data_IF_873089970649
#
_entry.id   IF_873089970649
#
_cell.length_a   1.000
_cell.length_b   1.000
_cell.length_c   1.000
_cell.angle_alpha   90.00
_cell.angle_beta   90.00
_cell.angle_gamma   90.00
#
_symmetry.space_group_name_H-M   'P 1'
#
loop_
_entity.id
_entity.type
_entity.pdbx_description
1 polymer ?
#
# COMPACT_ATOMS: atom_id res chain seq x y z
N UNK A 1 -6.47 -6.91 8.21
CA UNK A 1 -6.55 -5.30 8.91
C UNK A 1 -8.11 -5.62 7.89
N UNK A 2 -8.89 -4.81 8.66
CA UNK A 2 -10.38 -4.59 8.65
C UNK A 2 -11.07 -3.59 8.24
N UNK A 3 -11.67 -3.45 6.65
CA UNK A 3 -12.26 -1.87 6.05
C UNK A 3 -12.19 -0.91 6.99
N UNK A 4 -12.63 -0.38 7.85
CA UNK A 4 -12.20 0.71 8.42
C UNK A 4 -10.66 0.94 8.65
N UNK A 5 -10.41 0.03 9.71
CA UNK A 5 -8.35 0.17 9.59
C UNK A 5 -7.68 0.31 8.06
N UNK A 6 -8.24 0.23 7.04
CA UNK A 6 -7.85 -0.22 6.13
C UNK A 6 -8.01 1.13 5.36
N UNK A 7 -9.16 1.98 5.56
CA UNK A 7 -9.52 3.59 5.24
C UNK A 7 -8.54 5.12 6.00
N UNK A 8 -8.72 4.01 7.29
CA UNK A 8 -8.04 5.06 8.16
C UNK A 8 -6.31 5.44 7.81
N UNK A 9 -5.93 4.04 7.23
CA UNK A 9 -4.53 4.06 7.03
C UNK A 9 -4.51 4.51 5.55
N UNK A 10 -5.35 4.70 4.60
CA UNK A 10 -5.03 5.32 3.58
C UNK A 10 -5.08 6.81 3.88
N UNK A 11 -6.03 7.23 4.43
CA UNK A 11 -6.12 8.75 5.19
C UNK A 11 -5.12 9.13 5.78
N UNK A 12 -4.32 8.55 6.46
CA UNK A 12 -3.35 8.84 7.51
C UNK A 12 -2.03 9.20 6.47
N UNK A 13 -1.77 8.07 5.79
CA UNK A 13 -0.45 8.03 4.57
C UNK A 13 -1.14 9.19 3.31
N UNK A 14 -2.33 9.86 3.00
CA UNK A 14 -2.40 10.37 2.03
C UNK A 14 -2.89 9.96 0.59
N UNK A 15 -2.72 8.49 1.05
CA UNK A 15 -2.88 7.52 0.02
C UNK A 15 -4.64 7.78 -1.15
N UNK A 16 -4.77 8.24 -2.26
CA UNK A 16 -5.49 8.36 -3.05
C UNK A 16 -5.80 6.55 -3.64
N UNK A 17 -6.67 6.43 -4.09
CA UNK A 17 -7.13 5.44 -5.12
C UNK A 17 -5.95 4.93 -6.00
N UNK A 18 -5.64 5.84 -7.02
CA UNK A 18 -4.49 5.61 -7.92
C UNK A 18 -3.45 5.91 -7.40
N UNK A 19 -3.21 6.03 -6.00
CA UNK A 19 -1.93 5.67 -5.57
C UNK A 19 -2.05 4.34 -4.98
N UNK A 20 -2.96 3.71 -4.34
CA UNK A 20 -3.04 2.47 -3.99
C UNK A 20 -3.25 1.34 -5.48
N UNK A 21 -3.70 1.57 -6.86
CA UNK A 21 -3.44 0.82 -7.73
C UNK A 21 -2.13 0.44 -8.43
N UNK A 22 -1.77 2.23 -8.31
CA UNK A 22 -0.08 2.15 -8.78
C UNK A 22 1.31 1.29 -7.62
N UNK A 23 1.00 1.64 -6.26
CA UNK A 23 2.09 1.46 -5.79
C UNK A 23 1.53 -0.23 -4.89
N UNK A 24 0.61 -0.93 -5.33
CA UNK A 24 -0.23 -2.31 -5.31
C UNK A 24 -0.37 -2.94 -6.42
N UNK A 25 -0.35 -2.20 -7.50
CA UNK A 25 -0.69 -3.05 -9.01
C UNK A 25 -1.83 -3.97 -8.55
N UNK A 26 -2.82 -2.54 -7.75
CA UNK A 26 -4.09 -3.59 -7.96
C UNK A 26 -5.26 -2.69 -8.93
N UNK A 27 -6.20 -2.93 -9.14
CA UNK A 27 -7.14 -2.42 -10.16
C UNK A 27 -8.20 -1.52 -8.78
N UNK A 28 -8.95 -0.39 -9.44
CA UNK A 28 -9.83 0.75 -8.06
C UNK A 28 -10.84 -0.28 -7.48
N UNK A 29 -11.56 -1.31 -8.39
CA UNK A 29 -12.66 -2.25 -7.56
C UNK A 29 -12.02 -3.20 -6.89
N UNK A 30 -11.49 -3.58 -7.22
CA UNK A 30 -10.33 -4.50 -5.62
C UNK A 30 -10.32 -3.46 -4.30
N UNK A 31 -9.24 -2.41 -4.85
CA UNK A 31 -9.56 -1.27 -3.83
C UNK A 31 -10.61 -0.83 -2.82
N UNK A 32 -11.95 -1.12 -3.42
CA UNK A 32 -13.11 -0.81 -3.25
C UNK A 32 -13.56 -1.53 -2.23
N UNK A 33 -13.17 -2.81 -2.91
CA UNK A 33 -13.83 -3.86 -1.65
C UNK A 33 -13.19 -4.24 -0.66
N UNK A 34 -11.91 -4.10 -0.56
CA UNK A 34 -11.45 -3.66 0.70
C UNK A 34 -11.58 -2.58 1.66
N UNK A 35 -11.80 -1.87 0.93
CA UNK A 35 -12.49 -0.11 1.88
C UNK A 35 -14.13 -0.34 2.04
N UNK A 36 -14.73 -1.24 1.51
CA UNK A 36 -16.13 -1.95 1.75
C UNK A 36 -16.32 -2.85 2.92
N UNK A 37 -15.10 -4.06 2.94
CA UNK A 37 -15.01 -4.84 3.58
C UNK A 37 -15.79 -5.90 3.07
N UNK A 38 -16.23 -5.62 2.05
CA UNK A 38 -16.77 -6.87 0.31
C UNK A 38 -15.96 -7.84 0.46
N UNK A 39 -14.26 -7.64 0.30
CA UNK A 39 -13.42 -8.60 0.39
C UNK A 39 -12.19 -8.43 1.15
N UNK A 40 -11.51 -9.27 1.83
CA UNK A 40 -10.97 -8.37 3.12
C UNK A 40 -9.22 -8.48 2.54
N UNK A 41 -8.51 -7.44 3.41
CA UNK A 41 -7.13 -7.15 2.79
C UNK A 41 -6.10 -8.02 2.59
N UNK A 42 -5.51 -8.51 1.42
CA UNK A 42 -4.29 -8.77 1.67
C UNK A 42 -3.37 -8.92 3.04
N UNK A 43 -2.75 -9.62 3.38
CA UNK A 43 -2.06 -9.57 4.73
C UNK A 43 -0.55 -8.83 4.36
N UNK A 44 -0.01 -8.93 2.86
CA UNK A 44 0.80 -8.32 2.08
C UNK A 44 0.62 -6.43 2.21
N UNK A 45 -0.85 -6.44 1.77
CA UNK A 45 -1.29 -5.11 1.38
C UNK A 45 -1.21 -4.33 3.43
N UNK A 46 -2.18 -5.20 3.89
CA UNK A 46 -1.91 -4.65 5.05
C UNK A 46 -0.75 -4.29 6.18
N UNK A 47 0.55 -5.36 5.81
CA UNK A 47 1.63 -5.13 6.08
C UNK A 47 2.38 -3.96 5.71
N UNK A 48 2.08 -3.65 4.64
CA UNK A 48 3.06 -2.52 3.86
C UNK A 48 2.36 -1.30 4.04
N UNK A 49 1.44 -0.72 4.16
CA UNK A 49 0.57 -0.13 4.77
C UNK A 49 1.14 0.40 6.25
N UNK A 50 0.95 -0.66 7.24
CA UNK A 50 1.46 -0.69 8.90
C UNK A 50 2.79 0.17 8.88
N UNK A 51 3.64 -0.47 8.20
CA UNK A 51 5.01 -0.41 8.15
C UNK A 51 5.11 0.93 7.88
N UNK A 52 4.73 1.46 6.19
CA UNK A 52 4.75 2.75 5.80
C UNK A 52 4.01 3.95 7.02
N UNK A 53 3.15 3.40 7.88
CA UNK A 53 2.46 4.47 8.73
C UNK A 53 3.67 4.35 10.26
N UNK A 54 4.03 3.49 10.25
CA UNK A 54 4.73 3.34 11.49
C UNK A 54 6.74 4.03 11.48
N UNK A 55 6.55 4.01 9.85
CA UNK A 55 8.08 4.66 9.66
C UNK A 55 7.86 6.20 8.86
N UNK A 56 6.58 6.60 9.04
CA UNK A 56 6.26 7.73 8.31
C UNK A 56 6.86 8.40 6.78
N UNK A 57 6.76 7.16 6.07
CA UNK A 57 7.17 6.77 5.10
C UNK A 57 6.51 7.54 3.74
N UNK A 58 6.43 8.30 2.93
CA UNK A 58 5.41 8.84 2.49
C UNK A 58 4.97 8.24 0.73
N UNK A 59 4.02 8.18 0.59
CA UNK A 59 3.68 7.55 -1.17
C UNK A 59 5.19 7.80 -1.62
N UNK A 60 5.37 8.81 -1.74
CA UNK A 60 6.51 8.86 -2.90
C UNK A 60 7.53 8.18 -2.80
N UNK A 61 7.68 8.51 -1.37
CA UNK A 61 8.90 7.66 -0.87
C UNK A 61 8.99 5.82 -0.85
N UNK A 62 7.66 5.63 -0.72
CA UNK A 62 7.43 4.36 -0.84
C UNK A 62 7.16 3.62 -2.49
N UNK A 63 7.05 4.52 -3.41
CA UNK A 63 6.89 4.45 -5.10
C UNK A 63 8.28 4.31 -5.20
N UNK A 64 9.21 5.78 -5.37
CA UNK A 64 10.61 5.87 -5.34
C UNK A 64 11.11 4.26 -4.93
N UNK A 65 10.50 3.49 -3.91
CA UNK A 65 11.27 2.85 -3.59
C UNK A 65 10.86 1.33 -4.12
N UNK A 66 9.74 1.36 -4.10
CA UNK A 66 8.78 0.28 -5.69
C UNK A 66 10.12 0.11 -6.68
N UNK A 67 9.89 1.19 -7.63
CA UNK A 67 10.72 1.83 -9.02
C UNK A 67 12.12 1.31 -9.01
N UNK A 68 13.16 1.54 -7.85
CA UNK A 68 14.53 1.59 -7.46
C UNK A 68 14.71 -0.14 -7.39
N UNK A 69 13.56 -1.03 -7.14
CA UNK A 69 13.46 -2.23 -6.79
C UNK A 69 14.12 -3.13 -8.09
N UNK A 70 13.71 -2.33 -8.99
CA UNK A 70 13.91 -2.44 -10.49
C UNK A 70 15.30 -2.87 -10.67
N UNK A 71 16.00 -1.98 -9.85
CA UNK A 71 17.54 -2.06 -9.79
C UNK A 71 18.17 -3.40 -9.00
N UNK A 72 18.88 -4.11 -9.00
CA UNK A 72 19.02 -5.78 -8.46
C UNK A 72 19.25 -5.40 -7.14
N UNK A 73 17.93 -5.89 -6.50
CA UNK A 73 18.75 -6.09 -5.23
C UNK A 73 19.66 -7.66 -4.84
N UNK A 74 20.17 -7.95 -6.07
CA UNK A 74 20.89 -8.96 -6.24
C UNK A 74 22.84 -8.87 -6.04
N UNK A 75 22.85 -7.67 -4.30
CA UNK A 75 24.47 -7.52 -4.58
C UNK A 75 24.37 -7.10 -3.26
N UNK A 76 23.77 -7.89 -1.83
CA UNK A 76 24.21 -7.89 -0.92
C UNK A 76 23.71 -9.07 -0.34
N UNK A 77 24.74 -10.35 -0.71
CA UNK A 77 24.78 -11.44 0.39
C UNK A 77 26.35 -12.17 -0.47
#
# INVERSE_FOLDING_TARGET
MKALEYRAALAVLGLTTAGVENLFGVDQITSRHWATGEQDVPRAVSLCLLLMASHNLSVVQAQILADSVDVPLAKSA
#
